data_IF_270113407646
#
_entry.id   IF_270113407646
#
_cell.length_a   1.000
_cell.length_b   1.000
_cell.length_c   1.000
_cell.angle_alpha   90.00
_cell.angle_beta   90.00
_cell.angle_gamma   90.00
#
_symmetry.space_group_name_H-M   'P 1'
#
loop_
_entity.id
_entity.type
_entity.pdbx_description
1 polymer ?
#
# COMPACT_ATOMS: atom_id res chain seq x y z
N UNK A 1 8.77 9.11 8.19
CA UNK A 1 8.92 7.92 9.15
C UNK A 1 9.27 6.78 8.13
N UNK A 2 9.56 5.93 9.02
CA UNK A 2 10.04 4.40 8.27
C UNK A 2 9.08 3.12 8.94
N UNK A 3 8.20 1.88 8.23
CA UNK A 3 7.99 0.90 8.65
C UNK A 3 9.17 0.04 8.08
N UNK A 4 9.02 -0.99 8.47
CA UNK A 4 10.23 -2.10 8.12
C UNK A 4 9.50 -3.32 8.79
N UNK A 5 9.26 -4.50 7.61
CA UNK A 5 8.83 -5.64 7.90
C UNK A 5 9.79 -6.39 8.69
N UNK A 6 10.53 -6.02 9.42
CA UNK A 6 12.22 -6.69 9.97
C UNK A 6 11.92 -8.42 10.24
N UNK A 7 12.00 -8.92 8.63
CA UNK A 7 11.99 -10.35 9.09
C UNK A 7 11.88 -10.97 7.41
N UNK A 8 12.00 -12.27 6.96
CA UNK A 8 12.87 -12.58 5.53
C UNK A 8 11.33 -12.24 4.55
N UNK A 9 11.75 -12.14 3.58
CA UNK A 9 10.86 -11.42 2.12
C UNK A 9 9.87 -12.30 2.11
N UNK A 10 8.82 -11.37 2.44
CA UNK A 10 7.38 -12.04 1.92
C UNK A 10 6.80 -12.52 3.55
N UNK A 11 7.68 -12.41 4.60
CA UNK A 11 6.99 -13.32 6.47
C UNK A 11 6.35 -11.96 7.15
N UNK A 12 6.78 -10.67 6.73
CA UNK A 12 5.48 -9.52 7.37
C UNK A 12 4.52 -9.41 6.57
N UNK A 13 3.64 -9.66 7.03
CA UNK A 13 2.22 -9.65 6.18
C UNK A 13 0.89 -8.63 7.34
N UNK A 14 0.35 -7.68 6.90
CA UNK A 14 -0.90 -7.10 6.85
C UNK A 14 -1.54 -7.47 5.98
N UNK A 15 -2.65 -7.79 6.77
CA UNK A 15 -4.15 -8.55 5.98
C UNK A 15 -5.08 -7.87 6.44
N UNK A 16 -6.20 -7.51 5.92
CA UNK A 16 -7.20 -6.69 6.31
C UNK A 16 -9.12 -7.59 6.14
N UNK A 17 -8.46 -8.85 5.66
CA UNK A 17 -9.64 -9.80 5.49
C UNK A 17 -10.42 -8.95 4.45
N UNK A 18 -10.29 -8.07 3.51
CA UNK A 18 -11.08 -8.09 2.80
C UNK A 18 -12.20 -6.75 3.25
N UNK A 19 -12.02 -6.73 4.36
CA UNK A 19 -12.75 -5.70 4.89
C UNK A 19 -12.57 -3.71 5.39
N UNK A 20 -11.33 -3.28 4.62
CA UNK A 20 -10.89 -2.28 4.93
C UNK A 20 -9.49 -1.70 4.40
N UNK A 21 -9.38 -0.11 3.99
CA UNK A 21 -8.02 -0.12 3.38
C UNK A 21 -6.83 -0.44 4.36
N UNK A 22 -5.91 -0.39 4.14
CA UNK A 22 -4.25 -1.40 4.75
C UNK A 22 -4.28 0.18 5.63
N UNK A 23 -3.81 0.99 4.62
CA UNK A 23 -2.52 2.80 5.21
C UNK A 23 -3.68 3.87 4.57
N UNK A 24 -4.21 4.76 5.03
CA UNK A 24 -4.93 6.04 4.67
C UNK A 24 -3.82 7.16 5.22
N UNK A 25 -3.08 7.18 4.50
CA UNK A 25 -1.77 8.42 4.44
C UNK A 25 -2.25 9.85 4.26
N UNK A 26 -3.01 10.83 5.01
CA UNK A 26 -2.99 12.15 5.26
C UNK A 26 -2.24 13.12 5.47
N UNK A 27 -2.54 14.46 4.89
CA UNK A 27 -1.44 15.15 5.41
C UNK A 27 -0.11 15.18 4.88
N UNK A 28 0.88 15.92 5.42
CA UNK A 28 2.22 16.05 4.62
C UNK A 28 3.67 15.17 5.15
N UNK A 29 3.37 13.98 6.03
CA UNK A 29 4.34 13.11 6.37
C UNK A 29 5.08 12.38 4.89
N UNK A 30 6.28 11.95 5.08
CA UNK A 30 6.89 11.52 4.42
C UNK A 30 6.83 10.16 5.12
N UNK A 31 6.45 9.18 4.11
CA UNK A 31 6.80 7.75 4.90
C UNK A 31 7.04 6.42 4.10
N UNK A 32 7.96 5.89 4.74
CA UNK A 32 8.78 4.16 3.13
C UNK A 32 8.15 3.11 3.87
N UNK A 33 7.63 2.19 3.24
CA UNK A 33 7.57 0.91 3.72
C UNK A 33 8.29 0.34 2.93
N UNK A 34 8.96 -0.77 3.65
CA UNK A 34 10.29 -1.73 3.50
C UNK A 34 9.70 -3.23 3.94
N UNK A 35 9.88 -3.96 2.81
CA UNK A 35 9.98 -5.51 3.07
C UNK A 35 8.11 -6.05 4.34
N UNK A 36 7.27 -5.46 3.33
CA UNK A 36 5.65 -5.76 3.84
C UNK A 36 5.17 -6.11 2.89
N UNK A 37 4.02 -7.48 3.17
CA UNK A 37 3.50 -7.99 2.30
C UNK A 37 1.94 -7.19 2.44
N UNK A 38 1.18 -5.97 1.80
CA UNK A 38 -0.01 -5.18 2.19
C UNK A 38 -0.95 -6.65 1.22
N UNK A 39 -2.15 -7.27 2.07
CA UNK A 39 -3.03 -8.00 1.25
C UNK A 39 -4.46 -8.05 1.75
N UNK A 40 -5.19 -8.54 0.44
CA UNK A 40 -6.94 -8.58 1.41
C UNK A 40 -7.22 -7.09 1.32
N UNK A 41 -6.53 -5.60 0.93
CA UNK A 41 -7.03 -4.54 1.09
C UNK A 41 -8.45 -4.14 0.37
N UNK A 42 -9.46 -3.74 1.16
CA UNK A 42 -11.02 -3.15 0.77
C UNK A 42 -11.76 -1.98 0.85
N UNK A 43 -11.44 -1.28 -0.03
CA UNK A 43 -11.75 0.41 0.19
C UNK A 43 -12.50 1.39 -1.52
N UNK A 44 -12.90 2.11 -0.96
CA UNK A 44 -13.10 3.31 -1.89
C UNK A 44 -12.16 3.21 -2.69
N UNK A 45 -10.94 3.65 -2.19
CA UNK A 45 -10.11 4.69 -2.73
C UNK A 45 -8.66 3.61 -2.60
N UNK A 46 -7.78 2.88 -3.13
CA UNK A 46 -6.62 2.37 -2.76
C UNK A 46 -6.76 1.11 -1.55
N UNK A 47 -7.50 -0.09 -2.04
CA UNK A 47 -7.47 -1.26 -1.72
C UNK A 47 -6.60 -1.35 -0.16
N UNK A 48 -5.01 -1.60 -0.75
CA UNK A 48 -3.83 -1.16 0.15
C UNK A 48 -3.84 0.07 0.76
N UNK A 49 -3.26 0.87 0.21
CA UNK A 49 -3.23 1.94 0.71
C UNK A 49 -3.67 3.34 -0.68
N UNK A 50 -4.26 4.15 0.69
CA UNK A 50 -4.86 5.31 -0.02
C UNK A 50 -3.58 6.52 0.18
N UNK A 51 -3.41 7.21 -0.68
CA UNK A 51 -2.26 8.55 -0.21
C UNK A 51 -3.04 9.95 -1.34
N UNK A 52 -3.65 10.56 0.14
CA UNK A 52 -4.12 11.80 -0.65
C UNK A 52 -3.45 12.80 -0.09
N UNK A 53 -2.52 12.35 1.07
CA UNK A 53 -1.70 13.34 1.33
C UNK A 53 -0.53 14.12 0.51
N UNK A 54 -0.07 15.55 0.83
CA UNK A 54 1.14 16.19 -0.04
C UNK A 54 2.87 15.46 0.91
N UNK A 55 2.50 14.33 1.41
CA UNK A 55 3.80 13.98 1.59
C UNK A 55 4.44 12.90 0.64
N UNK A 56 5.58 12.20 0.44
CA UNK A 56 6.49 11.69 -0.18
C UNK A 56 6.10 9.94 0.37
N UNK A 57 5.35 9.05 -0.64
CA UNK A 57 5.34 7.95 -0.46
C UNK A 57 6.40 6.72 -0.83
N UNK A 58 7.16 6.11 -0.25
CA UNK A 58 8.45 5.43 -0.59
C UNK A 58 7.95 3.91 -0.27
N UNK A 59 8.01 3.07 -1.22
CA UNK A 59 7.70 1.46 -1.65
C UNK A 59 8.55 0.92 -2.10
N UNK A 60 9.17 -0.01 -0.76
CA UNK A 60 10.48 -0.85 -1.18
C UNK A 60 10.58 -2.53 -0.39
N UNK A 61 10.47 -3.07 -1.93
CA UNK A 61 10.69 -4.76 -1.09
C UNK A 61 9.10 -5.06 -0.97
N UNK A 62 7.93 -4.61 -1.18
CA UNK A 62 6.88 -4.86 -0.79
C UNK A 62 6.10 -5.57 -1.65
N UNK A 63 4.64 -6.58 -1.14
CA UNK A 63 3.98 -7.17 -2.17
C UNK A 63 2.44 -6.45 -1.80
N UNK A 64 1.94 -6.22 -2.81
CA UNK A 64 0.26 -5.73 -2.82
C UNK A 64 0.20 -6.66 -3.42
N UNK A 65 -0.92 -7.89 -2.62
CA UNK A 65 -1.96 -9.15 -3.22
C UNK A 65 -2.80 -8.99 -2.45
N UNK A 66 -4.21 -9.60 -3.50
CA UNK A 66 -5.78 -9.72 -3.62
C UNK A 66 -6.20 -8.50 -2.84
N UNK A 67 -5.71 -7.03 -3.51
CA UNK A 67 -6.61 -6.05 -2.67
C UNK A 67 -7.75 -5.43 -3.87
N UNK A 68 -8.27 -4.86 -3.12
CA UNK A 68 -9.83 -4.26 -4.48
C UNK A 68 -10.12 -2.72 -3.86
N UNK A 69 -10.44 -2.12 -4.85
CA UNK A 69 -11.01 -0.39 -4.82
C UNK A 69 -12.04 -0.32 -5.73
N UNK A 70 -12.44 0.97 -5.57
CA UNK A 70 -13.27 1.37 -7.14
C UNK A 70 -12.25 2.08 -7.65
N UNK A 71 -11.25 2.97 -6.88
CA UNK A 71 -9.95 3.31 -7.58
C UNK A 71 -8.73 3.02 -6.65
N UNK A 72 -7.75 2.43 -7.76
CA UNK A 72 -6.73 1.92 -7.83
C UNK A 72 -6.64 0.78 -6.79
N UNK A 73 -6.90 -0.02 -7.38
CA UNK A 73 -7.19 -1.75 -6.69
C UNK A 73 -6.24 -1.75 -5.39
N UNK A 74 -4.95 -1.66 -5.74
CA UNK A 74 -3.89 -1.92 -4.74
C UNK A 74 -3.39 -0.56 -4.04
N UNK A 75 -3.02 0.46 -4.55
CA UNK A 75 -3.03 1.94 -4.40
C UNK A 75 -2.98 3.16 -5.03
N UNK A 76 -4.05 3.59 -4.52
CA UNK A 76 -4.45 5.27 -5.19
C UNK A 76 -3.67 6.44 -4.98
N UNK A 77 -2.89 7.23 -5.39
CA UNK A 77 -2.34 8.14 -4.70
C UNK A 77 -2.80 9.47 -5.83
N UNK A 78 -3.66 10.17 -5.20
CA UNK A 78 -3.98 11.83 -5.53
C UNK A 78 -2.80 12.64 -5.73
N UNK A 79 -1.52 12.46 -4.95
CA UNK A 79 -0.62 13.49 -5.03
C UNK A 79 0.43 13.01 -5.65
N UNK A 80 1.53 13.69 -6.43
CA UNK A 80 2.71 13.38 -7.15
C UNK A 80 3.90 12.70 -6.89
N UNK A 81 4.19 12.45 -5.66
CA UNK A 81 5.50 12.23 -4.96
C UNK A 81 4.82 10.76 -4.49
N UNK A 82 5.30 9.73 -5.48
CA UNK A 82 5.47 8.53 -4.96
C UNK A 82 6.66 7.74 -5.74
N UNK A 83 7.59 6.65 -4.78
CA UNK A 83 8.54 5.96 -5.50
C UNK A 83 8.04 4.80 -5.34
N UNK A 84 8.48 3.73 -5.81
CA UNK A 84 8.04 2.34 -6.05
C UNK A 84 9.18 1.59 -6.56
N UNK A 85 9.96 0.92 -5.85
CA UNK A 85 11.34 0.11 -6.31
C UNK A 85 11.19 -1.23 -5.70
N UNK A 86 11.51 -2.65 -6.34
CA UNK A 86 11.76 -3.83 -6.18
C UNK A 86 10.26 -4.48 -5.83
N UNK A 87 9.27 -4.07 -6.01
CA UNK A 87 7.86 -4.28 -5.47
C UNK A 87 7.13 -5.38 -6.30
N UNK A 88 5.98 -5.84 -5.76
CA UNK A 88 5.64 -6.63 -6.51
C UNK A 88 3.50 -6.04 -6.73
N UNK A 89 2.59 -6.56 -7.38
CA UNK A 89 1.39 -6.08 -7.31
C UNK A 89 1.05 -7.65 -8.14
N UNK A 90 0.27 -7.96 -7.33
CA UNK A 90 -0.41 -9.60 -8.12
C UNK A 90 -1.92 -9.09 -7.77
N UNK A 91 -2.67 -9.84 -8.48
CA UNK A 91 -4.57 -9.94 -8.40
C UNK A 91 -5.27 -8.85 -7.82
N UNK A 92 -4.46 -7.18 -8.23
CA UNK A 92 -5.03 -6.13 -7.46
C UNK A 92 -6.17 -6.01 -8.30
N UNK A 93 -7.46 -5.60 -7.93
CA UNK A 93 -8.38 -5.29 -9.21
C UNK A 93 -9.11 -3.89 -8.87
N UNK A 94 -9.90 -3.07 -9.50
CA UNK A 94 -10.46 -1.98 -9.99
C UNK A 94 -12.20 -2.64 -10.01
N UNK A 95 -12.98 -1.99 -9.46
CA UNK A 95 -14.54 -2.84 -9.09
C UNK A 95 -14.68 -1.88 -10.07
#
# INVERSE_FOLDING_TARGET
>A
MIINGDGPKGSVIIDTEGTNFIFNLTGTCNITFININFINGYAKDGGGIYHSGRGILNIKDCLFENNSAENGGAINSQERNMNIVDSKFINNQEN
#
